data_IF_476070592900
#
_entry.id   IF_476070592900
#
_cell.length_a   1.000
_cell.length_b   1.000
_cell.length_c   1.000
_cell.angle_alpha   90.00
_cell.angle_beta   90.00
_cell.angle_gamma   90.00
#
_symmetry.space_group_name_H-M   'P 1'
#
loop_
_entity.id
_entity.type
_entity.pdbx_description
1 polymer ?
#
# COMPACT_ATOMS: atom_id res chain seq x y z
N UNK A 1 40.82 -27.82 -18.11
CA UNK A 1 39.71 -28.04 -18.00
C UNK A 1 39.01 -27.67 -19.12
N UNK A 2 38.01 -28.14 -19.85
CA UNK A 2 36.66 -27.41 -20.77
C UNK A 2 35.68 -26.40 -19.67
N UNK A 3 35.45 -25.63 -20.03
CA UNK A 3 34.09 -24.73 -19.81
C UNK A 3 32.55 -25.61 -20.29
N UNK A 4 32.31 -25.76 -18.84
CA UNK A 4 30.83 -26.79 -19.15
C UNK A 4 29.43 -25.59 -20.13
N UNK A 5 29.89 -24.58 -20.69
CA UNK A 5 28.46 -23.61 -20.94
C UNK A 5 29.14 -23.60 -22.58
N UNK A 6 30.60 -23.13 -22.73
CA UNK A 6 31.03 -23.03 -24.18
C UNK A 6 32.36 -23.63 -24.76
N UNK A 7 32.82 -24.64 -23.87
CA UNK A 7 33.98 -25.80 -24.08
C UNK A 7 35.39 -25.51 -24.64
N UNK A 8 35.36 -23.94 -24.57
CA UNK A 8 37.20 -23.27 -24.10
C UNK A 8 37.14 -24.12 -22.58
N UNK A 9 38.63 -23.90 -23.44
CA UNK A 9 39.85 -24.37 -22.39
C UNK A 9 39.93 -23.83 -21.27
N UNK A 10 40.29 -23.86 -20.01
CA UNK A 10 40.71 -22.76 -18.60
C UNK A 10 41.11 -23.71 -17.91
N UNK A 11 41.90 -22.84 -16.75
CA UNK A 11 42.71 -23.06 -15.58
C UNK A 11 41.40 -24.25 -15.13
N UNK A 12 42.25 -25.18 -14.10
CA UNK A 12 41.40 -26.17 -13.04
C UNK A 12 40.95 -25.15 -11.95
N UNK A 13 41.52 -24.03 -11.63
CA UNK A 13 41.66 -23.29 -10.22
C UNK A 13 40.35 -22.18 -10.98
N UNK A 14 39.53 -22.12 -12.23
CA UNK A 14 39.34 -21.17 -12.49
C UNK A 14 37.09 -21.11 -11.94
N UNK A 15 36.94 -20.05 -11.56
CA UNK A 15 35.79 -20.41 -10.33
C UNK A 15 34.63 -20.05 -11.86
N UNK A 16 34.98 -18.88 -12.70
CA UNK A 16 34.38 -18.47 -13.94
C UNK A 16 35.21 -18.55 -14.95
N UNK A 17 34.43 -19.06 -16.39
CA UNK A 17 34.45 -18.34 -17.72
C UNK A 17 35.22 -17.48 -18.01
N UNK A 18 36.55 -17.16 -18.33
CA UNK A 18 37.00 -16.08 -18.71
C UNK A 18 35.88 -15.91 -20.42
N UNK A 19 35.82 -16.50 -21.48
CA UNK A 19 35.01 -16.22 -22.41
C UNK A 19 33.47 -15.98 -22.64
N UNK A 20 32.89 -16.74 -21.59
CA UNK A 20 31.54 -16.57 -21.42
C UNK A 20 31.00 -16.34 -20.21
N UNK A 21 31.75 -15.56 -19.16
CA UNK A 21 31.45 -15.44 -18.35
C UNK A 21 30.74 -15.71 -16.83
N UNK A 22 30.46 -17.22 -17.18
CA UNK A 22 29.28 -17.91 -16.22
C UNK A 22 30.29 -18.90 -15.30
N UNK A 23 29.40 -18.73 -14.00
CA UNK A 23 30.28 -19.55 -13.19
C UNK A 23 30.41 -21.16 -13.54
N UNK A 24 31.48 -21.61 -12.83
CA UNK A 24 31.40 -23.00 -13.33
C UNK A 24 31.81 -23.96 -12.00
N UNK A 25 32.43 -22.98 -11.24
CA UNK A 25 32.51 -23.61 -9.80
C UNK A 25 31.77 -23.27 -8.67
N UNK A 26 31.04 -23.78 -7.72
CA UNK A 26 30.44 -23.02 -6.46
C UNK A 26 31.39 -21.99 -5.66
N UNK A 27 31.24 -21.07 -5.34
CA UNK A 27 32.46 -20.51 -4.67
C UNK A 27 32.44 -20.61 -3.08
N UNK A 28 31.72 -21.95 -2.86
CA UNK A 28 31.66 -22.07 -0.83
C UNK A 28 32.68 -23.28 -1.43
N UNK A 29 32.13 -24.56 -1.62
CA UNK A 29 32.86 -25.75 -1.71
C UNK A 29 33.63 -26.13 -3.12
N UNK A 30 34.13 -24.83 -4.07
CA UNK A 30 34.73 -24.91 -5.08
C UNK A 30 34.45 -26.43 -6.23
N UNK A 31 33.46 -27.33 -6.03
CA UNK A 31 33.04 -28.47 -7.00
C UNK A 31 32.27 -27.55 -8.37
N UNK A 32 32.59 -28.74 -9.14
CA UNK A 32 31.93 -28.07 -10.19
C UNK A 32 30.79 -28.36 -10.58
N UNK A 33 30.01 -27.12 -11.24
CA UNK A 33 28.41 -26.89 -10.74
C UNK A 33 28.07 -28.06 -12.23
N UNK A 34 26.57 -28.13 -12.05
CA UNK A 34 25.94 -28.57 -13.48
C UNK A 34 25.72 -27.50 -14.02
N UNK A 35 25.41 -27.89 -15.35
CA UNK A 35 24.63 -26.82 -16.60
C UNK A 35 23.74 -26.47 -16.34
N UNK A 36 23.24 -25.15 -16.30
CA UNK A 36 22.22 -24.61 -16.28
C UNK A 36 21.08 -25.18 -14.63
N UNK A 37 21.60 -25.70 -13.87
CA UNK A 37 21.45 -25.58 -12.49
C UNK A 37 21.51 -24.45 -11.51
N UNK A 38 20.34 -23.66 -10.90
CA UNK A 38 20.90 -22.12 -10.20
C UNK A 38 21.59 -22.58 -9.10
N UNK A 39 21.75 -23.88 -8.46
CA UNK A 39 22.07 -23.95 -6.87
C UNK A 39 23.18 -25.18 -7.15
N UNK A 40 24.56 -25.30 -6.07
CA UNK A 40 25.12 -26.25 -6.16
C UNK A 40 24.63 -27.67 -5.43
N UNK A 41 24.62 -28.43 -5.97
CA UNK A 41 24.16 -29.92 -5.87
C UNK A 41 24.78 -30.90 -4.95
N UNK A 42 26.07 -29.89 -4.34
CA UNK A 42 26.95 -30.51 -3.19
C UNK A 42 26.27 -30.02 -2.03
N UNK A 43 26.70 -28.91 -1.74
CA UNK A 43 26.89 -28.25 -0.76
C UNK A 43 25.41 -26.98 -0.70
N UNK A 44 24.50 -27.10 -1.43
CA UNK A 44 23.23 -26.06 -1.33
C UNK A 44 23.40 -24.54 -1.89
N UNK A 45 24.43 -23.79 -2.23
CA UNK A 45 24.81 -22.61 -2.31
C UNK A 45 24.27 -22.23 -3.67
N UNK A 46 23.77 -21.47 -4.00
CA UNK A 46 23.24 -20.45 -5.02
C UNK A 46 24.26 -20.30 -6.38
N UNK A 47 24.25 -20.10 -7.42
CA UNK A 47 24.91 -19.77 -8.54
C UNK A 47 24.89 -17.34 -7.85
N UNK A 48 26.13 -17.40 -8.27
CA UNK A 48 26.46 -16.33 -8.24
C UNK A 48 25.67 -15.19 -9.84
N UNK A 49 24.33 -15.20 -9.62
CA UNK A 49 23.67 -14.83 -10.59
C UNK A 49 24.01 -13.23 -11.19
N UNK A 50 24.76 -12.87 -12.04
CA UNK A 50 24.68 -11.52 -12.43
C UNK A 50 23.13 -11.07 -12.61
N UNK A 51 22.79 -9.92 -12.69
CA UNK A 51 21.37 -9.48 -12.49
C UNK A 51 21.88 -9.19 -13.76
N UNK A 52 21.91 -9.91 -14.65
CA UNK A 52 21.09 -9.25 -16.36
C UNK A 52 20.61 -8.81 -16.26
N UNK A 53 19.45 -7.35 -16.68
CA UNK A 53 18.52 -6.64 -16.71
C UNK A 53 17.38 -6.45 -15.29
N UNK A 54 18.54 -6.20 -14.12
CA UNK A 54 17.93 -5.20 -13.39
C UNK A 54 18.57 -3.95 -13.31
N UNK A 55 17.98 -3.19 -13.64
CA UNK A 55 18.46 -1.72 -13.91
C UNK A 55 18.45 -1.23 -12.07
N UNK A 56 19.85 -0.62 -11.77
CA UNK A 56 19.90 0.23 -10.40
C UNK A 56 19.42 1.24 -10.42
N UNK A 57 18.81 2.26 -9.76
CA UNK A 57 18.68 3.75 -9.21
C UNK A 57 19.17 3.60 -7.69
N UNK A 58 20.54 4.52 -7.63
CA UNK A 58 20.77 4.48 -6.45
C UNK A 58 21.25 6.48 -5.84
N UNK A 59 21.41 6.47 -4.76
CA UNK A 59 21.18 7.53 -4.24
C UNK A 59 21.69 7.57 -2.81
N UNK A 60 22.45 8.30 -2.06
CA UNK A 60 22.32 8.31 -0.66
C UNK A 60 22.36 9.48 0.27
N UNK A 61 21.17 9.55 1.61
CA UNK A 61 21.33 11.04 2.46
C UNK A 61 21.92 10.10 3.87
N UNK A 62 21.97 11.47 4.45
CA UNK A 62 22.50 11.99 5.99
C UNK A 62 21.94 13.41 5.79
N UNK A 63 22.58 13.74 6.80
CA UNK A 63 22.32 15.47 6.63
C UNK A 63 23.23 16.57 5.85
N UNK A 64 23.54 15.40 5.03
CA UNK A 64 24.74 16.15 4.25
C UNK A 64 24.41 15.52 2.47
N UNK A 65 23.78 14.73 2.86
CA UNK A 65 23.40 14.00 0.89
C UNK A 65 21.98 13.41 0.98
N UNK A 66 21.58 12.73 0.01
CA UNK A 66 20.04 12.37 0.01
C UNK A 66 19.94 10.42 -0.70
N UNK A 67 18.67 9.72 -0.16
CA UNK A 67 18.85 8.01 -0.35
C UNK A 67 17.92 7.91 -1.33
N UNK A 68 18.24 6.43 -1.43
CA UNK A 68 17.48 5.63 -2.25
C UNK A 68 18.15 4.25 -3.04
N UNK A 69 17.75 3.24 -3.06
CA UNK A 69 18.19 2.37 -3.99
C UNK A 69 17.34 1.37 -4.66
N UNK A 70 17.12 1.07 -5.28
CA UNK A 70 16.00 0.23 -6.41
C UNK A 70 16.75 -0.43 -8.06
N UNK A 71 16.12 -1.95 -7.69
CA UNK A 71 16.01 -2.69 -8.50
C UNK A 71 15.03 -2.89 -9.63
N UNK A 72 15.25 -2.76 -10.76
CA UNK A 72 13.68 -3.56 -11.13
C UNK A 72 13.94 -3.73 -12.75
N UNK A 73 13.27 -4.27 -13.60
CA UNK A 73 13.29 -4.92 -15.05
C UNK A 73 13.11 -3.60 -15.93
N UNK A 74 13.76 -4.33 -17.36
CA UNK A 74 13.58 -2.87 -18.72
C UNK A 74 12.40 -2.60 -18.60
N UNK A 75 10.94 -3.10 -18.18
CA UNK A 75 9.75 -2.57 -18.82
C UNK A 75 9.27 -1.76 -17.12
N UNK A 76 9.65 -1.93 -16.15
CA UNK A 76 9.58 -0.62 -15.53
C UNK A 76 9.75 0.91 -15.21
N UNK A 77 11.04 0.56 -15.93
CA UNK A 77 11.81 2.03 -15.78
C UNK A 77 11.18 3.48 -16.58
N UNK A 78 10.01 3.62 -16.85
CA UNK A 78 9.58 4.94 -17.10
C UNK A 78 8.71 5.13 -15.90
N UNK A 79 8.12 4.34 -15.34
CA UNK A 79 7.18 4.66 -14.06
C UNK A 79 7.92 5.08 -12.83
N UNK A 80 9.37 4.65 -12.77
CA UNK A 80 10.00 4.69 -11.81
C UNK A 80 10.71 6.29 -11.67
N UNK A 81 11.06 6.64 -12.94
CA UNK A 81 11.35 8.00 -13.35
C UNK A 81 10.80 9.28 -12.43
N UNK A 82 9.21 8.88 -12.71
CA UNK A 82 8.37 10.03 -12.35
C UNK A 82 8.25 10.04 -10.91
N UNK A 83 7.99 8.86 -10.06
CA UNK A 83 8.64 8.87 -8.58
C UNK A 83 9.73 9.58 -8.27
N UNK A 84 11.02 9.13 -8.36
CA UNK A 84 11.96 9.60 -8.39
C UNK A 84 12.60 11.21 -8.99
N UNK A 85 11.21 11.91 -9.58
CA UNK A 85 11.35 13.15 -9.63
C UNK A 85 10.66 13.90 -8.80
N UNK A 86 9.84 13.37 -7.78
CA UNK A 86 8.97 13.28 -6.65
C UNK A 86 9.78 14.11 -5.65
N UNK A 87 10.87 12.78 -5.61
CA UNK A 87 11.74 12.75 -4.40
C UNK A 87 12.61 13.66 -4.25
N UNK A 88 12.93 14.13 -5.58
CA UNK A 88 13.85 15.24 -5.45
C UNK A 88 13.50 16.77 -5.74
N UNK A 89 12.22 16.44 -6.27
CA UNK A 89 11.85 18.49 -6.12
C UNK A 89 11.53 18.94 -4.60
N UNK A 90 11.68 17.71 -3.84
CA UNK A 90 11.38 18.47 -1.88
C UNK A 90 12.39 19.66 -1.42
N UNK A 91 13.27 19.88 -2.42
CA UNK A 91 14.23 20.97 -2.13
C UNK A 91 14.05 22.45 -2.96
N UNK A 92 12.96 23.56 -1.86
CA UNK A 92 12.87 24.46 -2.17
C UNK A 92 13.04 25.28 -3.27
N UNK A 93 11.69 25.39 -4.45
CA UNK A 93 11.36 26.12 -4.70
C UNK A 93 9.79 27.04 -4.67
N UNK A 94 9.53 27.93 -4.22
CA UNK A 94 8.46 28.57 -4.42
C UNK A 94 7.81 28.71 -5.66
N UNK A 95 6.46 28.80 -5.66
CA UNK A 95 5.82 29.38 -7.37
C UNK A 95 6.00 28.28 -8.09
N UNK A 96 4.21 27.82 -8.07
CA UNK A 96 3.72 27.67 -9.30
C UNK A 96 4.05 26.52 -10.69
N UNK A 97 3.69 25.58 -10.98
CA UNK A 97 3.60 24.80 -12.34
C UNK A 97 3.81 23.26 -12.08
N UNK A 98 2.69 22.41 -11.30
CA UNK A 98 2.61 21.41 -11.69
C UNK A 98 1.39 20.54 -12.14
N UNK A 99 0.38 21.60 -12.62
CA UNK A 99 -0.99 21.34 -12.86
C UNK A 99 -0.94 20.01 -14.38
N UNK A 100 -0.37 19.93 -15.07
CA UNK A 100 -0.36 19.23 -16.77
C UNK A 100 0.35 18.07 -16.60
N UNK A 101 0.66 17.06 -15.41
CA UNK A 101 1.19 16.19 -15.78
C UNK A 101 1.14 14.82 -15.26
N UNK A 102 -0.01 15.11 -14.05
CA UNK A 102 -0.85 13.59 -14.33
C UNK A 102 -1.85 13.22 -14.66
N UNK A 103 -2.55 14.47 -16.14
CA UNK A 103 -3.22 14.39 -17.29
C UNK A 103 -3.32 13.13 -18.60
N UNK A 104 -2.20 12.65 -18.28
CA UNK A 104 -1.45 12.08 -19.76
C UNK A 104 -1.37 10.76 -19.70
N UNK A 105 -0.90 10.40 -18.03
CA UNK A 105 -0.80 8.80 -18.08
C UNK A 105 -1.90 7.75 -17.90
N UNK A 106 -2.77 8.53 -17.44
CA UNK A 106 -4.45 8.25 -17.44
C UNK A 106 -4.80 7.11 -18.56
N UNK A 107 -4.40 7.29 -19.81
CA UNK A 107 -5.03 6.96 -21.06
C UNK A 107 -4.73 5.64 -21.89
N UNK A 108 -3.84 5.02 -21.43
CA UNK A 108 -2.92 4.06 -22.36
C UNK A 108 -2.95 2.53 -21.72
N UNK A 109 -4.04 2.13 -20.87
CA UNK A 109 -3.70 0.89 -20.55
C UNK A 109 -5.29 0.26 -21.00
N UNK A 110 -5.41 0.07 -22.32
CA UNK A 110 -6.35 -0.89 -22.85
C UNK A 110 -6.46 -2.56 -22.28
N UNK A 111 -6.94 -3.04 -21.53
CA UNK A 111 -6.78 -4.52 -21.00
C UNK A 111 -7.06 -5.61 -21.62
N UNK A 112 -6.53 -7.07 -21.89
CA UNK A 112 -6.33 -7.72 -22.60
C UNK A 112 -6.54 -8.87 -21.27
N UNK A 113 -7.67 -9.58 -21.33
CA UNK A 113 -7.50 -11.29 -20.46
C UNK A 113 -7.06 -12.28 -21.16
N UNK A 114 -6.36 -13.38 -20.54
CA UNK A 114 -6.64 -14.81 -20.43
C UNK A 114 -5.59 -15.30 -20.30
N UNK A 115 -6.01 -16.44 -19.50
CA UNK A 115 -5.31 -17.28 -18.76
C UNK A 115 -4.60 -18.22 -17.51
N UNK A 116 -5.43 -18.91 -17.22
CA UNK A 116 -5.43 -19.39 -15.75
C UNK A 116 -4.74 -20.94 -15.71
N UNK A 117 -4.40 -21.08 -14.45
CA UNK A 117 -4.32 -22.31 -13.48
C UNK A 117 -3.29 -22.37 -12.43
N UNK A 118 -3.61 -22.42 -11.25
CA UNK A 118 -3.32 -23.53 -10.12
C UNK A 118 -2.14 -24.16 -10.02
N UNK A 119 -1.08 -24.30 -9.36
CA UNK A 119 -1.53 -24.19 -7.28
C UNK A 119 -0.31 -24.75 -6.72
N UNK A 120 0.02 -24.18 -5.32
CA UNK A 120 0.51 -25.16 -4.23
C UNK A 120 1.78 -24.28 -4.07
N UNK A 121 1.14 -23.64 -2.55
CA UNK A 121 1.53 -24.03 -1.11
C UNK A 121 2.67 -23.77 -0.95
N UNK A 122 3.32 -23.12 -0.59
CA UNK A 122 4.18 -22.71 0.99
C UNK A 122 3.51 -21.52 2.10
N UNK A 123 3.43 -21.55 3.04
CA UNK A 123 2.81 -20.77 4.14
C UNK A 123 4.62 -19.65 4.53
N UNK A 124 4.98 -18.71 3.87
CA UNK A 124 5.29 -17.29 4.31
C UNK A 124 4.24 -15.99 4.35
N UNK A 125 3.98 -15.55 4.34
CA UNK A 125 3.27 -14.77 4.36
C UNK A 125 3.58 -12.73 4.93
N UNK A 126 4.23 -12.89 3.55
CA UNK A 126 5.12 -11.66 3.13
C UNK A 126 3.46 -11.03 2.10
N UNK A 127 2.98 -9.54 3.00
CA UNK A 127 1.45 -8.96 2.81
C UNK A 127 2.45 -8.73 1.30
N UNK A 128 1.86 -8.87 0.08
CA UNK A 128 2.09 -8.45 -0.97
C UNK A 128 1.67 -6.84 -1.12
N UNK A 129 2.49 -5.84 -0.71
CA UNK A 129 2.21 -4.24 -1.17
C UNK A 129 2.07 -4.31 -2.86
N UNK A 130 1.16 -5.05 -3.69
CA UNK A 130 0.80 -4.36 -4.55
C UNK A 130 0.53 -3.42 -4.17
N UNK A 131 0.32 -2.20 -5.44
CA UNK A 131 -0.25 -0.96 -5.47
C UNK A 131 -1.72 -1.84 -6.42
N UNK A 132 -2.75 -3.20 -5.73
CA UNK A 132 -4.11 -3.25 -5.49
C UNK A 132 -4.40 -1.48 -5.11
N UNK A 133 -5.57 -1.07 -6.57
CA UNK A 133 -5.77 0.04 -6.22
C UNK A 133 -7.07 -0.02 -4.80
N UNK A 134 -6.58 0.12 -4.16
CA UNK A 134 -7.31 -0.34 -2.43
C UNK A 134 -8.21 1.18 -2.36
N UNK A 135 -9.46 0.89 -2.62
CA UNK A 135 -10.96 1.31 -2.98
C UNK A 135 -10.80 2.50 -2.16
N UNK A 136 -10.29 2.51 -0.92
CA UNK A 136 -10.36 3.64 0.22
C UNK A 136 -9.63 4.62 -0.48
N UNK A 137 -8.87 4.53 -1.55
CA UNK A 137 -8.37 5.87 -2.11
C UNK A 137 -9.74 7.04 -2.72
N UNK A 138 -10.61 6.17 -3.28
CA UNK A 138 -11.63 7.03 -3.76
C UNK A 138 -12.93 7.45 -2.95
N UNK A 139 -12.66 6.77 -1.80
CA UNK A 139 -13.68 7.50 -0.29
C UNK A 139 -12.65 8.83 0.04
N UNK A 140 -12.00 9.16 0.13
CA UNK A 140 -11.13 10.48 0.42
C UNK A 140 -10.35 11.52 -0.70
N UNK A 141 -10.73 12.54 -0.88
CA UNK A 141 -9.74 13.80 -1.54
C UNK A 141 -8.66 14.06 -0.45
N UNK A 142 -7.04 13.94 -1.18
CA UNK A 142 -6.49 14.65 -0.68
C UNK A 142 -5.94 16.01 -1.37
N UNK A 143 -6.11 17.06 -0.27
CA UNK A 143 -5.87 18.61 -1.51
C UNK A 143 -4.62 19.01 -0.83
N UNK A 144 -3.31 18.20 -0.96
CA UNK A 144 -2.36 18.62 -0.73
C UNK A 144 -1.57 18.40 0.77
N UNK A 145 -2.20 17.69 0.94
CA UNK A 145 -1.98 17.36 2.90
C UNK A 145 -3.62 17.57 3.60
N UNK A 146 -4.71 18.45 3.15
CA UNK A 146 -5.32 18.38 3.85
C UNK A 146 -6.86 17.26 3.13
N UNK A 147 -6.45 16.17 3.98
CA UNK A 147 -7.80 15.04 3.29
C UNK A 147 -9.26 15.58 3.52
N UNK A 148 -9.97 15.39 3.20
CA UNK A 148 -11.50 15.36 2.96
C UNK A 148 -12.53 14.69 2.87
N UNK A 149 -13.29 14.11 3.50
CA UNK A 149 -14.30 12.69 3.09
C UNK A 149 -15.11 13.14 1.34
N UNK A 150 -14.68 12.37 0.59
CA UNK A 150 -15.28 12.78 -0.72
C UNK A 150 -16.74 11.45 -0.86
N UNK A 151 -16.66 10.47 -0.82
CA UNK A 151 -17.49 9.51 -0.37
C UNK A 151 -18.37 9.58 0.74
N UNK A 152 -19.59 10.09 0.70
CA UNK A 152 -20.30 10.50 1.62
C UNK A 152 -21.50 9.71 1.86
N UNK A 153 -21.76 8.38 1.11
CA UNK A 153 -22.65 7.34 1.59
C UNK A 153 -22.00 5.97 2.59
N UNK A 154 -21.19 6.42 3.55
CA UNK A 154 -20.92 5.29 4.12
C UNK A 154 -21.81 4.16 4.49
N UNK A 155 -22.81 4.03 4.07
CA UNK A 155 -24.00 2.61 4.53
C UNK A 155 -24.26 2.76 5.93
N UNK A 156 -24.23 4.09 6.52
CA UNK A 156 -24.26 4.03 8.27
C UNK A 156 -25.94 3.38 8.52
N UNK A 157 -25.95 3.00 9.64
CA UNK A 157 -27.27 2.51 10.36
C UNK A 157 -27.67 3.98 10.98
N UNK A 158 -27.16 4.72 11.56
CA UNK A 158 -26.86 5.93 12.57
C UNK A 158 -25.64 6.79 12.86
N UNK A 159 -25.71 8.29 13.46
CA UNK A 159 -24.98 8.74 13.37
C UNK A 159 -23.75 8.51 14.03
N UNK A 160 -23.54 7.42 14.61
CA UNK A 160 -22.82 6.75 15.95
C UNK A 160 -21.73 5.72 14.77
N UNK A 161 -22.74 4.85 14.26
CA UNK A 161 -21.94 4.26 13.31
C UNK A 161 -21.15 4.62 12.43
N UNK A 162 -21.54 5.71 11.53
CA UNK A 162 -21.51 6.58 10.69
C UNK A 162 -19.66 7.18 11.07
N UNK A 163 -19.76 7.62 11.75
CA UNK A 163 -18.97 8.19 12.73
C UNK A 163 -17.43 7.28 13.28
N UNK A 164 -18.01 5.65 13.52
CA UNK A 164 -17.08 4.33 13.73
C UNK A 164 -16.62 4.43 12.54
N UNK A 165 -17.59 4.18 11.57
CA UNK A 165 -17.38 3.75 10.01
C UNK A 165 -15.83 5.00 9.77
N UNK A 166 -16.49 5.95 9.49
CA UNK A 166 -15.15 7.27 8.94
C UNK A 166 -13.92 7.12 9.70
N UNK A 167 -14.40 7.03 11.21
CA UNK A 167 -12.97 6.67 11.98
C UNK A 167 -11.65 5.25 11.18
N UNK A 168 -12.60 4.59 10.97
CA UNK A 168 -12.16 3.10 10.85
C UNK A 168 -11.16 3.41 9.09
N UNK A 169 -11.93 3.56 8.56
CA UNK A 169 -12.09 4.06 6.90
C UNK A 169 -10.75 4.49 6.92
N UNK A 170 -10.76 5.79 7.51
CA UNK A 170 -9.97 6.77 7.44
C UNK A 170 -8.65 6.79 8.24
N UNK A 171 -8.46 5.76 8.91
CA UNK A 171 -7.46 5.20 9.66
C UNK A 171 -6.41 3.79 8.55
N UNK A 172 -7.66 3.05 8.14
CA UNK A 172 -7.11 2.18 7.03
C UNK A 172 -6.55 3.01 5.87
N UNK A 173 -6.79 4.35 5.45
CA UNK A 173 -6.51 5.12 4.50
C UNK A 173 -5.09 5.68 4.65
N UNK A 174 -4.76 6.47 5.99
CA UNK A 174 -3.66 6.29 6.38
C UNK A 174 -2.30 5.49 6.37
N UNK A 175 -2.34 4.12 7.02
CA UNK A 175 -2.03 2.71 6.98
C UNK A 175 -1.56 2.49 5.75
N UNK A 176 -2.53 2.21 4.82
CA UNK A 176 -2.31 2.43 3.09
C UNK A 176 -1.15 3.24 2.27
N UNK A 177 -1.32 4.27 2.75
CA UNK A 177 -0.16 5.48 2.46
C UNK A 177 1.12 4.98 3.43
N UNK A 178 1.54 4.30 4.43
CA UNK A 178 2.39 3.67 5.15
C UNK A 178 2.31 4.34 6.14
N UNK A 179 1.11 4.87 6.80
CA UNK A 179 1.22 5.63 8.62
C UNK A 179 0.91 4.99 9.28
N UNK A 180 1.71 3.88 9.61
CA UNK A 180 0.99 2.87 10.57
C UNK A 180 0.66 3.36 11.97
N UNK A 181 1.00 4.11 12.28
CA UNK A 181 0.30 5.51 13.64
C UNK A 181 0.26 6.75 12.75
N UNK A 182 -0.86 7.66 12.79
CA UNK A 182 -1.12 9.22 13.46
C UNK A 182 -1.49 9.48 14.40
N UNK A 183 -1.04 11.19 14.66
CA UNK A 183 -1.48 12.14 15.89
C UNK A 183 -3.47 11.94 15.78
N UNK A 184 -4.06 11.91 17.17
CA UNK A 184 -5.13 11.32 17.40
C UNK A 184 -5.84 13.01 16.49
N UNK A 185 -5.28 14.10 17.41
CA UNK A 185 -5.54 15.32 16.28
C UNK A 185 -5.91 15.24 14.76
N UNK A 186 -4.71 14.30 14.02
CA UNK A 186 -5.65 14.10 12.46
C UNK A 186 -7.06 13.22 12.17
N UNK A 187 -7.42 12.13 13.54
CA UNK A 187 -8.47 11.56 13.09
C UNK A 187 -9.74 12.69 14.17
N UNK A 188 -9.54 13.56 15.09
CA UNK A 188 -9.88 14.62 15.11
C UNK A 188 -10.62 15.26 14.39
N UNK A 189 -9.91 16.07 13.38
CA UNK A 189 -9.97 16.71 12.11
C UNK A 189 -11.04 16.41 11.02
N UNK A 190 -10.90 15.40 10.78
CA UNK A 190 -11.76 14.51 10.10
C UNK A 190 -13.19 13.98 9.94
N UNK A 191 -13.32 13.96 11.36
CA UNK A 191 -14.37 13.91 12.15
C UNK A 191 -15.30 15.12 13.00
N UNK A 192 -14.34 16.31 12.98
CA UNK A 192 -14.95 17.23 13.17
C UNK A 192 -15.46 17.96 11.85
N UNK A 193 -14.84 17.77 10.76
CA UNK A 193 -14.69 18.21 9.31
C UNK A 193 -16.19 17.89 9.12
N UNK A 194 -16.48 16.82 9.11
CA UNK A 194 -17.91 15.57 8.99
C UNK A 194 -19.22 16.16 10.16
N UNK A 195 -18.90 17.23 11.18
CA UNK A 195 -19.49 17.60 12.29
C UNK A 195 -20.14 16.40 13.14
N UNK A 196 -19.15 14.93 13.24
CA UNK A 196 -19.34 13.82 13.84
C UNK A 196 -18.66 14.27 15.61
N UNK A 197 -17.68 14.68 16.22
CA UNK A 197 -17.07 15.01 16.90
C UNK A 197 -17.58 14.92 18.48
N UNK A 198 -18.71 14.46 18.64
CA UNK A 198 -19.33 14.39 19.78
C UNK A 198 -18.72 12.73 21.33
N UNK A 199 -19.57 13.16 22.60
CA UNK A 199 -19.41 12.42 22.95
C UNK A 199 -19.25 11.26 22.94
N UNK A 200 -20.02 10.33 22.44
CA UNK A 200 -20.44 9.02 22.15
C UNK A 200 -19.29 8.33 21.31
N UNK A 201 -18.54 9.57 20.13
CA UNK A 201 -17.95 9.17 19.50
C UNK A 201 -16.31 9.20 20.48
N UNK A 202 -16.45 10.13 21.29
CA UNK A 202 -14.91 9.96 22.33
C UNK A 202 -14.70 9.01 23.02
N UNK A 203 -16.66 8.34 23.79
CA UNK A 203 -16.09 7.12 24.38
C UNK A 203 -16.21 6.05 23.88
N UNK A 204 -16.59 5.72 22.66
CA UNK A 204 -16.17 4.55 21.62
C UNK A 204 -14.59 4.69 21.49
N UNK A 205 -14.28 5.51 20.84
CA UNK A 205 -12.76 5.47 20.90
C UNK A 205 -11.51 4.97 21.57
N UNK A 206 -12.28 5.92 23.11
CA UNK A 206 -11.27 5.00 24.22
C UNK A 206 -11.66 3.82 24.71
N UNK A 207 -12.81 2.95 24.32
CA UNK A 207 -13.51 1.34 24.58
C UNK A 207 -13.82 0.72 23.89
N UNK A 208 -12.57 0.48 22.31
CA UNK A 208 -12.81 -0.40 21.36
C UNK A 208 -11.75 -0.87 21.44
N UNK A 209 -11.89 -2.21 20.98
CA UNK A 209 -10.40 -3.33 20.60
C UNK A 209 -10.36 -2.87 19.19
N UNK A 210 -10.48 -2.23 18.35
CA UNK A 210 -10.22 -1.76 17.07
C UNK A 210 -9.48 -0.94 16.58
N UNK A 211 -9.29 -0.14 17.47
CA UNK A 211 -7.83 1.00 17.51
C UNK A 211 -7.01 0.37 19.21
N UNK A 212 -5.79 1.16 18.98
CA UNK A 212 -4.52 1.25 19.40
C UNK A 212 -4.43 2.39 20.26
N UNK A 213 -4.55 3.10 21.37
CA UNK A 213 -4.27 4.50 21.69
C UNK A 213 -3.52 4.34 22.65
N UNK A 214 -2.26 5.15 21.83
CA UNK A 214 -0.92 5.60 23.00
C UNK A 214 -0.49 6.67 23.10
N UNK A 215 -1.27 7.29 24.22
CA UNK A 215 -1.26 8.74 24.47
C UNK A 215 -1.76 9.84 23.61
N UNK A 216 -0.93 10.47 22.59
CA UNK A 216 -1.57 10.95 21.43
C UNK A 216 -1.56 10.19 20.08
N UNK A 217 -0.59 9.54 19.66
CA UNK A 217 -0.95 8.63 18.61
C UNK A 217 -1.82 7.10 18.75
N UNK A 218 -2.62 7.13 17.55
CA UNK A 218 -3.47 5.93 17.01
C UNK A 218 -3.03 4.91 16.13
N UNK A 219 -3.17 4.09 16.26
CA UNK A 219 -3.58 2.82 15.46
C UNK A 219 -4.44 1.89 14.85
N UNK A 220 -4.49 1.29 13.40
CA UNK A 220 -5.96 0.37 13.20
C UNK A 220 -5.00 -1.50 13.44
N UNK A 221 -5.88 -1.32 14.63
CA UNK A 221 -5.33 -3.29 14.78
C UNK A 221 -5.88 -4.41 13.95
N UNK A 222 -5.54 -5.08 13.71
CA UNK A 222 -6.14 -6.31 13.11
C UNK A 222 -7.69 -6.49 13.10
N UNK A 223 -8.34 -6.76 14.01
CA UNK A 223 -9.73 -6.67 13.57
C UNK A 223 -10.33 -5.22 13.52
N UNK A 224 -9.93 -4.01 13.21
CA UNK A 224 -9.68 -3.14 12.64
C UNK A 224 -9.66 -2.99 11.51
N UNK A 225 -8.65 -3.76 10.70
CA UNK A 225 -8.41 -3.54 9.49
C UNK A 225 -9.37 -4.61 8.44
N UNK A 226 -9.99 -5.86 9.45
CA UNK A 226 -11.26 -6.84 9.09
C UNK A 226 -11.91 -5.55 8.74
N UNK A 227 -12.44 -4.81 9.95
CA UNK A 227 -14.03 -4.00 9.70
C UNK A 227 -13.76 -2.86 8.75
N UNK A 228 -12.37 -2.18 8.49
CA UNK A 228 -12.07 -1.58 7.40
C UNK A 228 -12.37 -2.02 5.87
N UNK A 229 -11.86 -3.28 5.36
CA UNK A 229 -12.32 -4.11 4.07
C UNK A 229 -14.00 -3.86 3.87
N UNK A 230 -14.59 -4.64 4.97
CA UNK A 230 -15.96 -4.93 5.25
C UNK A 230 -16.80 -3.73 5.24
N UNK A 231 -16.26 -2.67 5.28
CA UNK A 231 -17.29 -1.36 5.50
C UNK A 231 -16.79 -0.77 4.11
N UNK A 232 -15.38 -0.72 3.61
CA UNK A 232 -15.18 -0.32 2.10
C UNK A 232 -15.94 -1.01 1.20
N UNK A 233 -15.87 -2.31 1.38
CA UNK A 233 -17.08 -3.53 0.18
C UNK A 233 -18.43 -3.11 0.15
N UNK A 234 -18.96 -2.91 1.94
CA UNK A 234 -20.44 -2.38 1.82
C UNK A 234 -20.74 -1.00 1.27
N UNK A 235 -19.75 -0.04 1.11
CA UNK A 235 -19.71 1.10 0.35
C UNK A 235 -19.79 1.06 -1.00
N UNK A 236 -19.12 0.32 -1.54
CA UNK A 236 -19.18 0.07 -3.03
C UNK A 236 -20.28 -0.74 -3.90
N UNK A 237 -21.13 -1.24 -2.45
CA UNK A 237 -22.34 -2.10 -2.70
C UNK A 237 -23.69 -1.62 -3.05
N UNK A 238 -23.83 -1.60 -4.39
CA UNK A 238 -25.28 -1.19 -4.84
C UNK A 238 -26.09 -1.34 -4.13
N UNK A 239 -26.28 -2.46 -3.73
CA UNK A 239 -27.94 -3.30 -3.05
C UNK A 239 -27.91 -2.97 -1.62
N UNK A 240 -27.10 -1.85 -1.23
CA UNK A 240 -27.22 -1.70 0.02
C UNK A 240 -27.31 0.08 0.26
N UNK A 241 -28.47 -0.02 1.33
CA UNK A 241 -29.05 1.53 1.43
C UNK A 241 -28.47 2.43 2.49
N UNK A 242 -27.77 3.63 2.70
CA UNK A 242 -27.83 4.56 3.53
C UNK A 242 -29.05 4.58 4.75
N UNK A 243 -29.20 4.08 5.24
CA UNK A 243 -30.41 4.32 6.95
C UNK A 243 -29.97 5.67 7.59
N UNK A 244 -28.66 6.45 7.37
CA UNK A 244 -28.71 7.11 7.98
C UNK A 244 -27.43 7.99 7.18
N UNK A 245 -27.62 9.93 6.62
CA UNK A 245 -26.96 10.41 6.24
C UNK A 245 -26.52 11.84 7.19
N UNK A 246 -24.95 12.21 6.57
CA UNK A 246 -24.65 12.81 6.81
C UNK A 246 -25.81 14.97 6.55
N UNK A 247 -25.95 15.09 7.87
CA UNK A 247 -27.12 16.29 7.40
C UNK A 247 -28.04 16.09 8.47
N UNK A 248 -28.63 14.45 8.39
CA UNK A 248 -29.69 14.15 9.03
C UNK A 248 -30.52 14.41 10.28
N UNK A 249 -31.30 15.67 10.16
CA UNK A 249 -31.46 15.60 11.91
C UNK A 249 -32.41 14.87 12.10
N UNK A 250 -32.13 14.78 13.90
CA UNK A 250 -33.56 13.74 13.97
C UNK A 250 -35.11 14.42 13.72
N UNK A 251 -35.72 13.51 13.54
CA UNK A 251 -37.03 14.05 13.47
C UNK A 251 -37.85 13.64 14.43
N UNK A 252 -38.16 15.42 15.19
CA UNK A 252 -38.94 15.17 16.61
C UNK A 252 -39.71 14.43 16.69
N UNK A 253 -39.79 13.61 17.58
CA UNK A 253 -40.90 12.85 18.18
C UNK A 253 -42.02 13.68 18.32
N UNK A 254 -43.13 13.52 17.38
CA UNK A 254 -44.51 14.20 18.01
C UNK A 254 -44.58 13.65 19.72
N UNK A 255 -44.86 14.56 20.25
CA UNK A 255 -45.45 14.73 21.55
C UNK A 255 -46.73 14.03 21.47
N UNK A 256 -47.20 12.14 21.94
CA UNK A 256 -48.80 11.63 22.02
C UNK A 256 -49.46 12.67 22.81
N UNK A 257 -50.52 13.86 21.80
CA UNK A 257 -51.29 14.06 22.86
C UNK A 257 -52.32 13.23 23.44
N UNK A 258 -52.49 13.49 25.13
CA UNK A 258 -53.06 12.45 25.83
C UNK A 258 -54.74 13.48 25.18
N UNK A 259 -54.91 12.44 24.74
CA UNK A 259 -56.62 12.55 24.79
C UNK A 259 -57.46 12.75 26.17
N UNK A 260 -57.88 13.83 26.63
CA UNK A 260 -58.78 13.57 28.00
C UNK A 260 -60.06 13.48 27.60
N UNK A 261 -60.40 12.28 27.64
CA UNK A 261 -62.37 12.32 27.49
C UNK A 261 -62.90 13.00 28.92
N UNK A 262 -63.43 14.00 28.63
CA UNK A 262 -64.25 14.58 30.05
C UNK A 262 -65.56 13.50 29.61
#
# INVERSE_FOLDING_TARGET
>A
MNCIYCKEDISDRANFCPKCKKQIKCLKCYEIMEADSDICIICGEDKKVESSNGNTIKFRETKKTRTFEANFSNEVGQGIGEAFGLLLANKKSAGMQTKNFLKTAVNNLEYNEEGASEAIDTEYAEVPITPSKDRVFEIFNDNGGKITLLETRLKAGSKRDYSIRLAIIYLHYELVKGNAKISREKLNFIIKDASLYDGNFRRWLTNTNLIGVHEDEIELKAPGREKAKEYIDEIFNETLDDKWKLGSTPRRRKKKEEIKND
#
